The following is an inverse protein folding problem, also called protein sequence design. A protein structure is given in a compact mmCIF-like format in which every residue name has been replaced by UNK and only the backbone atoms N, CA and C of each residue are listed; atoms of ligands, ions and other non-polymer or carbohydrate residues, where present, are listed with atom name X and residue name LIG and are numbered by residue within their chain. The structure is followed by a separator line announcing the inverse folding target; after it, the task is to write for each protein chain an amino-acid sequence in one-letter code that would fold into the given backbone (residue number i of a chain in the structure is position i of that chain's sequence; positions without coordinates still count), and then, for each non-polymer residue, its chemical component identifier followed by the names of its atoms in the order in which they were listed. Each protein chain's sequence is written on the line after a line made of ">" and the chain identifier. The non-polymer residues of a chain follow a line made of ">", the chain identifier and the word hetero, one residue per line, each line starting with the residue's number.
data_IF_829550574198
#
_entry.id   IF_829550574198
#
_cell.length_a   1.000
_cell.length_b   1.000
_cell.length_c   1.000
_cell.angle_alpha   90.00
_cell.angle_beta   90.00
_cell.angle_gamma   90.00
#
_symmetry.space_group_name_H-M   'P 1'
#
loop_
_entity.id
_entity.type
_entity.pdbx_description
1 polymer ?
#
# COMPACT_ATOMS: atom_id res chain seq x y z
N UNK A 1 11.63 -9.69 7.62
CA UNK A 1 11.17 -8.13 8.53
C UNK A 1 9.71 -7.90 8.32
N UNK A 2 9.01 -7.61 9.62
CA UNK A 2 7.45 -7.38 9.99
C UNK A 2 6.47 -6.36 9.33
N UNK A 3 5.58 -7.22 8.25
CA UNK A 3 4.62 -5.88 8.06
C UNK A 3 4.21 -5.15 9.02
N UNK A 4 4.14 -3.72 8.85
CA UNK A 4 3.04 -2.95 10.38
C UNK A 4 2.10 -2.21 9.24
N UNK A 5 1.21 -2.52 9.81
CA UNK A 5 -0.13 -1.81 9.35
C UNK A 5 -0.03 -0.09 9.43
N UNK A 6 0.20 1.08 8.80
CA UNK A 6 0.69 2.25 9.14
C UNK A 6 -0.91 3.05 7.99
N UNK A 7 -1.70 2.57 7.86
CA UNK A 7 -3.06 3.19 7.45
C UNK A 7 -3.23 4.69 7.88
N UNK A 8 -3.66 4.55 8.75
CA UNK A 8 -4.02 5.74 10.17
C UNK A 8 -2.82 6.88 9.45
N UNK A 9 -1.76 6.48 9.65
CA UNK A 9 -0.72 7.78 9.18
C UNK A 9 -0.82 8.27 7.75
N UNK A 10 -1.91 7.55 6.46
CA UNK A 10 -1.62 7.35 5.71
C UNK A 10 -3.39 8.36 4.69
N UNK A 11 -3.67 9.00 5.72
CA UNK A 11 -5.14 9.27 6.02
C UNK A 11 -5.49 10.06 4.49
N UNK A 12 -4.83 10.82 3.79
CA UNK A 12 -4.83 11.58 2.88
C UNK A 12 -4.94 10.68 1.69
N UNK A 13 -3.45 10.02 1.66
CA UNK A 13 -3.89 8.78 0.81
C UNK A 13 -5.10 8.02 1.09
N UNK A 14 -5.37 7.33 1.77
CA UNK A 14 -6.32 6.19 1.62
C UNK A 14 -7.35 6.88 1.27
N UNK A 15 -7.98 8.44 2.09
CA UNK A 15 -9.46 9.03 0.99
C UNK A 15 -8.84 9.80 -0.28
N UNK A 16 -8.23 9.51 -0.61
CA UNK A 16 -7.90 10.14 -2.34
C UNK A 16 -7.91 8.91 -3.05
N UNK A 17 -7.79 7.91 -2.58
CA UNK A 17 -7.81 6.68 -3.34
C UNK A 17 -9.01 6.20 -3.41
N UNK A 18 -10.07 6.13 -2.23
CA UNK A 18 -11.03 5.66 -1.92
C UNK A 18 -12.61 6.54 -2.81
N UNK A 19 -11.95 8.02 -2.91
CA UNK A 19 -12.98 8.96 -3.75
C UNK A 19 -12.80 8.79 -5.05
N UNK A 20 -11.61 8.52 -5.90
CA UNK A 20 -10.71 8.81 -7.42
C UNK A 20 -11.15 7.16 -7.70
N UNK A 21 -11.14 6.42 -7.08
CA UNK A 21 -10.38 5.26 -7.75
C UNK A 21 -11.93 4.01 -7.26
N UNK A 22 -11.77 2.75 -7.95
CA UNK A 22 -12.74 2.11 -7.69
C UNK A 22 -12.58 1.09 -6.66
N UNK A 23 -11.55 1.45 -5.61
CA UNK A 23 -11.01 0.86 -4.73
C UNK A 23 -12.35 0.60 -3.20
N UNK A 24 -12.96 0.14 -3.01
CA UNK A 24 -13.24 0.01 -1.71
C UNK A 24 -12.77 0.02 -0.52
N UNK A 25 -11.53 -0.73 -0.41
CA UNK A 25 -10.85 -1.21 0.77
C UNK A 25 -9.25 -0.44 0.13
N UNK A 26 -8.72 0.61 1.07
CA UNK A 26 -7.17 1.32 0.62
C UNK A 26 -6.66 0.49 2.03
N UNK A 27 -5.59 -0.04 2.82
CA UNK A 27 -4.54 -0.28 3.15
C UNK A 27 -3.37 -0.14 3.25
N UNK A 28 -2.51 0.17 4.15
CA UNK A 28 -0.80 0.63 3.73
C UNK A 28 -0.53 0.16 5.04
N UNK A 29 1.08 -0.19 4.39
CA UNK A 29 1.74 -1.37 5.18
C UNK A 29 3.51 -0.84 4.81
N UNK A 30 4.09 -0.28 5.84
CA UNK A 30 5.39 -0.74 5.90
C UNK A 30 5.89 -2.23 6.19
N UNK A 31 6.97 -2.63 5.60
CA UNK A 31 8.16 -3.27 5.31
C UNK A 31 9.27 -2.96 5.47
N UNK A 32 9.81 -2.27 6.63
CA UNK A 32 10.61 -1.36 7.10
C UNK A 32 11.10 -0.11 6.19
N UNK A 33 11.65 -0.03 5.36
CA UNK A 33 12.38 1.26 4.13
C UNK A 33 11.38 1.03 3.06
N UNK A 34 10.64 0.17 3.08
CA UNK A 34 9.65 -0.29 1.41
C UNK A 34 8.17 0.00 2.05
N UNK A 35 7.03 0.93 1.45
CA UNK A 35 5.80 0.92 1.80
C UNK A 35 5.19 0.27 0.72
N UNK A 36 3.94 -0.30 1.06
CA UNK A 36 2.95 -1.26 0.24
C UNK A 36 1.58 -0.44 0.33
N UNK A 37 1.49 -0.01 -0.42
CA UNK A 37 -0.03 0.05 -0.99
C UNK A 37 -0.95 -1.24 -1.59
N UNK A 38 -1.92 -1.86 -0.66
CA UNK A 38 -2.87 -2.90 -0.88
C UNK A 38 -4.11 -2.01 -1.01
N UNK A 39 -4.53 -2.38 -2.22
CA UNK A 39 -5.88 -1.98 -2.98
C UNK A 39 -7.08 -3.26 -3.21
N UNK A 40 -8.28 -3.42 -2.65
CA UNK A 40 -9.25 -3.79 -3.28
C UNK A 40 -10.29 -3.17 -3.96
N UNK A 41 -10.43 -3.82 -4.80
CA UNK A 41 -11.90 -3.32 -5.75
C UNK A 41 -13.15 -4.63 -6.26
N UNK A 42 -13.97 -4.09 -6.39
CA UNK A 42 -14.93 -5.51 -7.18
C UNK A 42 -14.89 -6.34 -7.81
N UNK A 43 -13.54 -6.52 -8.80
CA UNK A 43 -13.50 -7.29 -9.80
C UNK A 43 -11.99 -7.72 -9.64
N UNK A 44 -10.90 -7.12 -8.69
CA UNK A 44 -9.26 -6.97 -8.65
C UNK A 44 -8.67 -6.98 -7.53
N UNK A 45 -7.90 -7.11 -6.89
CA UNK A 45 -6.80 -6.51 -5.78
C UNK A 45 -5.45 -6.22 -6.75
N UNK A 46 -5.17 -4.97 -5.94
CA UNK A 46 -3.67 -4.37 -6.37
C UNK A 46 -2.80 -4.43 -5.55
N UNK A 47 -1.83 -4.69 -5.38
CA UNK A 47 -0.40 -4.18 -4.42
C UNK A 47 0.51 -3.61 -5.12
N UNK A 48 1.17 -2.67 -4.42
CA UNK A 48 1.84 -1.27 -5.44
C UNK A 48 3.01 -1.40 -4.08
N UNK A 49 4.24 -2.04 -4.06
CA UNK A 49 5.47 -2.26 -3.58
C UNK A 49 6.46 -0.98 -4.07
N UNK A 50 6.49 -0.28 -3.02
CA UNK A 50 7.96 0.76 -3.91
C UNK A 50 8.42 1.25 -1.85
N UNK A 51 9.72 1.55 -2.32
CA UNK A 51 10.78 1.95 -2.01
C UNK A 51 11.90 3.16 -2.48
N UNK A 52 11.90 4.22 -1.84
CA UNK A 52 12.26 5.40 -2.42
C UNK A 52 13.93 5.74 -2.20
N UNK A 53 14.30 4.74 -1.66
CA UNK A 53 15.91 4.70 -1.52
C UNK A 53 16.59 3.88 -2.14
N UNK A 54 15.93 2.71 -2.60
CA UNK A 54 16.56 1.49 -3.22
C UNK A 54 15.54 0.76 -4.41
N UNK A 55 15.67 0.06 -5.20
CA UNK A 55 15.07 -1.12 -5.53
C UNK A 55 14.33 -1.93 -4.69
N UNK A 56 13.34 -2.58 -4.89
CA UNK A 56 12.86 -4.00 -4.35
C UNK A 56 13.77 -4.83 -4.55
N UNK A 57 13.73 -6.00 -3.11
CA UNK A 57 14.67 -6.93 -3.48
C UNK A 57 13.48 -7.99 -3.74
N UNK A 58 14.08 -9.37 -3.95
CA UNK A 58 12.99 -10.76 -4.68
C UNK A 58 12.84 -11.02 -3.05
N UNK A 59 13.46 -10.99 -2.11
CA UNK A 59 13.23 -11.39 -0.87
C UNK A 59 11.70 -10.37 -0.48
N UNK A 60 11.94 -9.51 -0.67
CA UNK A 60 10.73 -8.37 -0.33
C UNK A 60 9.07 -8.52 -1.19
N UNK A 61 9.24 -9.55 -2.37
CA UNK A 61 8.44 -9.55 -2.94
C UNK A 61 7.66 -11.10 -2.72
#
# INVERSE_FOLDING_TARGET
>A
MKLINTTNSHAVLVKSQLASTDALLVEVYSAGNTDVVFTQAPTHYELLISNKHRAIRETEV
#
